data_IF_945629606673
#
_entry.id   IF_945629606673
#
_cell.length_a   1.000
_cell.length_b   1.000
_cell.length_c   1.000
_cell.angle_alpha   90.00
_cell.angle_beta   90.00
_cell.angle_gamma   90.00
#
_symmetry.space_group_name_H-M   'P 1'
#
loop_
_entity.id
_entity.type
_entity.pdbx_description
1 polymer ?
#
# COMPACT_ATOMS: atom_id res chain seq x y z
N UNK A 1 -17.21 -37.02 -33.51
CA UNK A 1 -17.26 -35.78 -32.77
C UNK A 1 -16.31 -34.99 -32.76
N UNK A 2 -16.55 -33.94 -32.54
CA UNK A 2 -16.05 -32.46 -32.33
C UNK A 2 -16.35 -32.32 -30.79
N UNK A 3 -14.83 -32.49 -30.45
CA UNK A 3 -14.76 -31.65 -29.03
C UNK A 3 -14.63 -30.50 -29.11
N UNK A 4 -15.99 -29.45 -28.54
CA UNK A 4 -16.00 -28.32 -28.85
C UNK A 4 -15.23 -27.88 -27.22
N UNK A 5 -14.00 -27.65 -27.50
CA UNK A 5 -13.55 -26.84 -26.17
C UNK A 5 -14.68 -26.04 -25.62
N UNK A 6 -15.08 -25.97 -24.60
CA UNK A 6 -15.89 -25.34 -23.62
C UNK A 6 -14.79 -24.30 -23.12
N UNK A 7 -15.34 -23.09 -23.60
CA UNK A 7 -14.00 -21.98 -23.16
C UNK A 7 -14.41 -21.98 -22.13
N UNK A 8 -13.21 -22.43 -21.18
CA UNK A 8 -13.05 -22.43 -19.96
C UNK A 8 -13.69 -20.96 -18.83
N UNK A 9 -14.63 -21.38 -17.63
CA UNK A 9 -15.32 -20.24 -17.27
C UNK A 9 -14.22 -19.15 -16.43
N UNK A 10 -14.90 -18.10 -17.18
CA UNK A 10 -14.15 -17.04 -16.80
C UNK A 10 -14.43 -16.77 -15.69
N UNK A 11 -13.64 -16.50 -14.22
CA UNK A 11 -13.57 -16.43 -13.16
C UNK A 11 -13.84 -14.90 -13.07
N UNK A 12 -15.62 -14.65 -12.65
CA UNK A 12 -16.09 -13.44 -11.85
C UNK A 12 -15.15 -13.04 -11.06
N UNK A 13 -14.36 -13.79 -10.19
CA UNK A 13 -13.69 -12.93 -9.64
C UNK A 13 -12.48 -12.19 -9.70
N UNK A 14 -11.64 -12.68 -10.53
CA UNK A 14 -10.48 -12.21 -11.09
C UNK A 14 -10.86 -10.70 -11.49
N UNK A 15 -12.25 -10.65 -12.50
CA UNK A 15 -12.46 -9.61 -13.50
C UNK A 15 -12.51 -8.69 -12.23
N UNK A 16 -13.85 -9.13 -11.08
CA UNK A 16 -14.07 -8.23 -9.86
C UNK A 16 -12.85 -7.32 -9.06
N UNK A 17 -11.85 -8.26 -8.73
CA UNK A 17 -10.62 -7.96 -8.45
C UNK A 17 -9.91 -7.22 -9.50
N UNK A 18 -9.70 -7.15 -10.49
CA UNK A 18 -8.84 -6.57 -11.08
C UNK A 18 -9.58 -4.73 -11.28
N UNK A 19 -11.30 -4.53 -11.58
CA UNK A 19 -11.86 -3.42 -11.50
C UNK A 19 -11.89 -2.97 -9.95
N UNK A 20 -11.91 -3.41 -9.01
CA UNK A 20 -11.03 -2.91 -7.83
C UNK A 20 -9.71 -2.12 -7.38
N UNK A 21 -8.79 -2.91 -8.06
CA UNK A 21 -7.51 -2.50 -7.92
C UNK A 21 -7.42 -1.49 -8.69
N UNK A 22 -7.74 -1.42 -10.36
CA UNK A 22 -8.06 -0.76 -11.45
C UNK A 22 -8.57 1.01 -10.70
N UNK A 23 -9.71 0.90 -10.36
CA UNK A 23 -10.27 2.29 -9.89
C UNK A 23 -9.52 2.84 -8.24
N UNK A 24 -8.59 2.03 -7.40
CA UNK A 24 -8.08 2.28 -6.58
C UNK A 24 -7.19 3.07 -7.09
N UNK A 25 -6.39 2.06 -7.65
CA UNK A 25 -4.82 2.56 -8.17
C UNK A 25 -4.94 3.40 -8.63
N UNK A 26 -6.08 3.82 -9.88
CA UNK A 26 -6.33 4.86 -10.58
C UNK A 26 -6.24 6.11 -9.53
N UNK A 27 -6.92 6.67 -8.91
CA UNK A 27 -7.19 7.28 -8.12
C UNK A 27 -5.96 7.39 -7.09
N UNK A 28 -5.29 6.34 -6.01
CA UNK A 28 -4.28 6.60 -5.51
C UNK A 28 -3.05 7.06 -6.06
N UNK A 29 -2.67 6.63 -7.76
CA UNK A 29 -2.04 7.07 -8.86
C UNK A 29 -1.94 8.77 -9.04
N UNK A 30 -3.40 9.41 -9.13
CA UNK A 30 -3.61 10.59 -9.66
C UNK A 30 -3.60 11.26 -8.41
N UNK A 31 -3.69 10.85 -6.72
CA UNK A 31 -3.15 11.75 -5.61
C UNK A 31 -1.68 11.12 -5.56
N UNK A 32 -0.46 10.15 -5.96
CA UNK A 32 0.39 10.55 -5.63
C UNK A 32 1.41 11.40 -6.55
N UNK A 33 0.99 11.32 -7.88
CA UNK A 33 1.27 11.92 -9.14
C UNK A 33 0.98 13.59 -8.09
N UNK A 34 -0.32 14.10 -7.75
CA UNK A 34 -0.46 15.74 -7.15
C UNK A 34 0.67 15.62 -5.93
N UNK A 35 0.74 14.94 -5.11
CA UNK A 35 1.63 14.42 -3.89
C UNK A 35 3.53 14.88 -4.56
N UNK A 36 3.70 14.23 -5.68
CA UNK A 36 4.95 14.33 -6.19
C UNK A 36 4.92 15.44 -6.84
N UNK A 37 4.30 16.07 -7.31
CA UNK A 37 4.34 17.78 -8.17
C UNK A 37 4.27 18.80 -6.89
N UNK A 38 3.59 18.25 -5.85
CA UNK A 38 4.13 19.24 -4.64
C UNK A 38 5.23 19.29 -4.23
N UNK A 39 6.05 17.92 -3.77
CA UNK A 39 6.75 17.73 -3.31
C UNK A 39 8.09 18.67 -4.30
N UNK A 40 7.84 18.23 -5.76
CA UNK A 40 9.22 18.77 -6.41
C UNK A 40 9.00 20.64 -6.81
N UNK A 41 7.61 21.33 -6.49
CA UNK A 41 7.61 22.37 -6.74
C UNK A 41 7.96 23.22 -5.40
N UNK A 42 7.54 22.89 -4.11
CA UNK A 42 7.59 23.53 -2.82
C UNK A 42 8.59 22.74 -2.02
N UNK A 43 9.32 21.79 -2.27
CA UNK A 43 10.04 21.48 -1.56
C UNK A 43 11.58 21.91 -1.34
N UNK A 44 12.05 22.40 -2.76
CA UNK A 44 13.43 23.00 -2.94
C UNK A 44 13.37 24.51 -2.01
N UNK A 45 12.00 25.19 -2.08
CA UNK A 45 11.90 26.63 -0.94
C UNK A 45 11.65 26.39 0.14
N UNK A 46 11.43 25.08 0.63
CA UNK A 46 11.29 24.59 2.47
C UNK A 46 12.72 24.21 2.52
N UNK A 47 13.52 24.98 3.64
CA UNK A 47 15.06 24.10 3.73
C UNK A 47 14.90 23.55 5.06
N UNK A 48 14.00 22.22 4.41
CA UNK A 48 13.64 21.14 4.79
C UNK A 48 14.94 20.59 6.49
N UNK A 49 16.35 20.80 5.04
CA UNK A 49 17.55 20.29 5.80
C UNK A 49 17.94 21.27 7.35
N UNK A 50 17.14 22.26 7.53
CA UNK A 50 17.47 23.12 9.08
C UNK A 50 16.35 22.83 9.63
N UNK A 51 15.26 22.57 9.25
CA UNK A 51 14.38 21.21 10.23
C UNK A 51 14.62 19.93 10.92
N UNK A 52 15.23 19.44 10.13
CA UNK A 52 15.56 18.24 10.53
C UNK A 52 17.20 17.93 11.60
N UNK A 53 17.40 19.38 12.31
CA UNK A 53 18.19 19.38 13.63
C UNK A 53 17.77 19.25 14.70
N UNK A 54 17.89 18.19 14.76
CA UNK A 54 17.71 17.69 16.75
C UNK A 54 16.33 16.60 17.11
N UNK A 55 15.93 15.94 15.67
CA UNK A 55 15.33 15.03 15.39
C UNK A 55 15.81 13.71 16.03
N UNK A 56 14.68 12.44 15.88
CA UNK A 56 15.35 10.78 15.86
C UNK A 56 15.97 10.97 14.48
N UNK A 57 16.76 9.72 14.80
CA UNK A 57 17.19 9.32 13.51
C UNK A 57 16.94 8.55 12.51
N UNK A 58 15.07 8.13 12.59
CA UNK A 58 14.24 7.35 11.70
C UNK A 58 14.02 8.79 11.32
N UNK A 59 13.44 9.90 12.21
CA UNK A 59 12.72 11.41 11.18
C UNK A 59 13.97 11.51 10.43
N UNK A 60 15.10 12.00 10.86
CA UNK A 60 16.03 12.48 10.08
C UNK A 60 16.43 11.54 8.60
N UNK A 61 15.93 10.50 9.25
CA UNK A 61 16.12 9.17 7.70
C UNK A 61 15.13 9.55 6.80
N UNK A 62 13.48 10.15 7.25
CA UNK A 62 12.41 10.09 6.52
C UNK A 62 12.51 11.13 5.79
N UNK A 63 12.85 12.76 6.77
CA UNK A 63 13.07 13.80 6.10
C UNK A 63 14.15 13.83 4.74
N UNK A 64 15.61 13.54 4.68
CA UNK A 64 16.10 13.45 3.97
C UNK A 64 15.50 12.52 2.64
N UNK A 65 15.28 11.52 2.78
CA UNK A 65 14.78 10.40 1.92
C UNK A 65 13.53 11.11 1.71
N UNK A 66 12.69 11.86 1.81
CA UNK A 66 11.27 12.33 1.72
C UNK A 66 10.98 11.87 0.11
N UNK A 67 11.24 12.75 -0.79
CA UNK A 67 11.20 12.96 -2.08
C UNK A 67 11.35 11.65 -2.94
N UNK A 68 12.27 10.89 -2.43
CA UNK A 68 12.52 9.55 -2.81
C UNK A 68 11.48 8.59 -2.21
N UNK A 69 10.76 8.69 -0.79
CA UNK A 69 9.78 7.87 -0.19
C UNK A 69 8.99 7.99 -1.09
N UNK A 70 8.24 9.65 -1.23
CA UNK A 70 7.02 9.99 -1.92
C UNK A 70 7.07 9.09 -3.77
N UNK A 71 7.91 9.25 -4.54
CA UNK A 71 8.48 8.93 -5.83
C UNK A 71 8.24 7.51 -5.43
N UNK A 72 8.81 6.54 -4.57
CA UNK A 72 8.50 5.09 -4.56
C UNK A 72 7.01 4.97 -4.55
N UNK A 73 6.20 5.47 -3.87
CA UNK A 73 4.86 5.62 -3.51
C UNK A 73 4.05 5.43 -5.04
N UNK A 74 4.45 6.84 -5.60
CA UNK A 74 4.15 6.65 -7.55
C UNK A 74 4.45 5.25 -8.07
N UNK A 75 5.49 5.43 -8.02
CA UNK A 75 5.88 4.07 -8.75
C UNK A 75 5.26 2.61 -8.39
N UNK A 76 4.54 2.56 -7.32
CA UNK A 76 4.48 1.38 -6.25
C UNK A 76 2.75 1.54 -7.20
N UNK A 77 1.75 2.87 -7.24
CA UNK A 77 0.95 3.12 -7.55
C UNK A 77 0.55 2.82 -9.41
N UNK A 78 1.55 3.19 -10.24
CA UNK A 78 1.50 2.75 -11.32
C UNK A 78 1.56 1.19 -11.34
N UNK A 79 2.70 0.71 -11.21
CA UNK A 79 2.80 -0.53 -10.90
C UNK A 79 1.71 -1.60 -10.65
N UNK A 80 0.53 -1.21 -9.82
CA UNK A 80 -0.35 -1.96 -9.32
C UNK A 80 -1.69 -1.68 -10.36
N UNK A 81 -1.33 -0.23 -10.96
CA UNK A 81 -2.32 -0.15 -12.17
C UNK A 81 -2.16 -1.23 -13.27
N UNK A 82 -0.97 -1.18 -13.89
CA UNK A 82 -0.43 -2.12 -14.79
C UNK A 82 -0.57 -3.30 -14.15
N UNK A 83 -0.25 -4.26 -13.48
CA UNK A 83 -0.53 -5.26 -13.01
C UNK A 83 -2.07 -5.46 -12.69
N UNK A 84 -2.88 -4.87 -12.40
CA UNK A 84 -4.60 -4.93 -12.95
C UNK A 84 -4.74 -4.84 -13.92
N UNK A 85 -4.51 -4.07 -15.08
CA UNK A 85 -4.44 -4.04 -16.44
C UNK A 85 -4.35 -6.13 -17.08
N UNK A 86 -3.06 -6.29 -16.59
CA UNK A 86 -1.82 -7.46 -16.96
C UNK A 86 -3.02 -8.35 -16.30
N UNK A 87 -3.84 -8.30 -15.05
CA UNK A 87 -4.78 -9.53 -14.22
C UNK A 87 -6.13 -9.84 -15.16
N UNK A 88 -6.68 -8.36 -15.95
CA UNK A 88 -7.60 -8.14 -16.90
C UNK A 88 -7.14 -9.38 -18.17
N UNK A 89 -6.06 -9.47 -18.60
CA UNK A 89 -5.50 -9.66 -19.65
C UNK A 89 -4.99 -11.12 -20.14
N UNK A 90 -5.13 -11.95 -18.65
CA UNK A 90 -4.61 -12.79 -17.85
C UNK A 90 -3.55 -13.78 -18.32
N UNK A 91 -2.36 -12.44 -18.03
CA UNK A 91 -0.76 -13.03 -18.38
C UNK A 91 -0.48 -13.46 -17.12
N UNK A 92 -0.16 -14.91 -17.50
CA UNK A 92 1.15 -15.48 -16.28
C UNK A 92 1.81 -15.06 -15.09
N UNK A 93 2.22 -14.11 -15.94
CA UNK A 93 2.98 -13.00 -14.75
C UNK A 93 2.49 -12.32 -13.85
N UNK A 94 0.98 -11.82 -13.57
CA UNK A 94 -0.13 -10.89 -13.32
C UNK A 94 -0.24 -11.31 -11.82
N UNK A 95 -0.35 -13.02 -11.70
CA UNK A 95 -0.29 -13.42 -10.23
C UNK A 95 0.95 -12.79 -9.20
N UNK A 96 2.10 -13.11 -9.96
CA UNK A 96 3.26 -13.33 -9.44
C UNK A 96 3.21 -11.47 -8.79
N UNK A 97 3.13 -10.20 -9.82
CA UNK A 97 3.08 -8.94 -9.77
C UNK A 97 2.33 -8.66 -8.44
N UNK A 98 0.69 -9.59 -8.40
CA UNK A 98 -0.15 -8.96 -7.55
C UNK A 98 0.53 -9.83 -6.30
N UNK A 99 0.98 -10.77 -5.86
CA UNK A 99 1.57 -11.51 -5.00
C UNK A 99 2.42 -10.47 -4.03
N UNK A 100 3.64 -9.89 -5.02
CA UNK A 100 4.97 -9.11 -4.60
C UNK A 100 4.01 -7.84 -4.01
N UNK A 101 3.02 -7.11 -4.53
CA UNK A 101 2.37 -6.02 -4.39
C UNK A 101 1.36 -6.17 -2.83
N UNK A 102 0.56 -7.21 -2.58
CA UNK A 102 0.06 -7.31 -1.80
C UNK A 102 0.98 -7.83 -0.27
N UNK A 103 2.24 -9.06 -0.86
CA UNK A 103 3.32 -8.65 0.16
C UNK A 103 4.22 -7.19 0.58
N UNK A 104 4.22 -6.29 -0.45
CA UNK A 104 4.50 -5.17 0.15
C UNK A 104 3.53 -4.31 1.04
N UNK A 105 2.45 -4.15 0.62
CA UNK A 105 1.68 -3.75 1.51
C UNK A 105 1.31 -4.52 2.73
N UNK A 106 1.78 -5.20 3.02
CA UNK A 106 1.47 -6.12 4.05
C UNK A 106 2.97 -5.45 4.97
N UNK A 107 4.08 -5.77 4.70
CA UNK A 107 5.15 -5.10 5.04
C UNK A 107 5.09 -4.05 5.72
N UNK A 108 4.12 -2.81 4.59
CA UNK A 108 3.94 -1.33 4.84
C UNK A 108 3.46 -1.24 6.17
N UNK A 109 1.97 -1.98 6.05
CA UNK A 109 1.46 -1.91 7.24
C UNK A 109 1.91 -2.16 8.99
N UNK A 110 2.95 -2.98 8.67
CA UNK A 110 3.68 -3.70 10.01
C UNK A 110 4.73 -2.52 10.11
N UNK A 111 5.83 -1.87 8.90
CA UNK A 111 6.28 -0.43 9.23
C UNK A 111 5.64 0.62 9.94
N UNK A 112 4.36 0.54 9.25
CA UNK A 112 3.74 1.56 9.79
C UNK A 112 3.17 1.60 11.50
N UNK A 113 3.20 -0.06 11.92
CA UNK A 113 2.56 0.25 13.12
C UNK A 113 4.01 0.53 13.61
N UNK A 114 5.39 0.01 13.59
CA UNK A 114 6.83 0.23 13.99
C UNK A 114 6.85 1.52 14.20
N UNK A 115 6.60 2.34 13.04
CA UNK A 115 6.63 3.75 13.16
C UNK A 115 5.92 4.18 14.25
N UNK A 116 4.46 3.64 13.70
CA UNK A 116 3.32 4.98 15.11
C UNK A 116 3.45 4.22 16.47
N UNK A 117 4.15 3.77 17.22
CA UNK A 117 4.86 3.24 18.28
C UNK A 117 5.60 4.01 18.51
N UNK A 118 6.85 3.81 17.58
CA UNK A 118 8.37 4.64 17.69
C UNK A 118 8.05 6.32 18.01
N UNK A 119 7.51 7.05 16.88
CA UNK A 119 6.67 8.46 17.14
C UNK A 119 6.56 8.46 17.81
N UNK A 120 5.26 7.81 18.56
CA UNK A 120 3.95 8.16 19.22
C UNK A 120 4.89 8.41 20.80
N UNK A 121 5.84 7.62 21.11
CA UNK A 121 6.92 7.63 22.47
C UNK A 121 7.47 9.08 22.36
N UNK A 122 8.19 9.42 21.69
CA UNK A 122 9.19 10.52 21.14
C UNK A 122 8.06 11.58 21.42
N UNK A 123 6.78 11.53 20.72
CA UNK A 123 5.89 13.11 20.53
C UNK A 123 5.86 13.12 21.85
N UNK A 124 5.29 11.87 23.00
CA UNK A 124 4.68 12.11 24.27
C UNK A 124 6.35 12.76 25.25
N UNK A 125 7.57 12.55 24.69
CA UNK A 125 8.77 13.09 25.60
C UNK A 125 9.57 14.38 25.04
N UNK A 126 9.12 14.66 23.80
CA UNK A 126 9.36 16.09 23.13
C UNK A 126 7.77 17.24 24.16
N UNK A 127 6.76 16.78 24.34
CA UNK A 127 5.84 17.33 24.73
C UNK A 127 6.25 17.93 25.91
N UNK A 128 6.32 19.37 26.70
CA UNK A 128 6.62 20.32 27.69
C UNK A 128 5.27 19.79 28.50
N UNK A 129 3.80 19.79 28.20
CA UNK A 129 2.71 19.49 28.48
C UNK A 129 2.19 18.16 29.13
N UNK A 130 1.82 18.26 29.62
CA UNK A 130 1.33 16.53 30.53
C UNK A 130 -0.20 17.03 29.26
N UNK A 131 -0.54 15.12 28.64
CA UNK A 131 -1.46 15.45 27.60
C UNK A 131 -3.26 15.56 28.87
N UNK A 132 -3.99 16.47 28.24
CA UNK A 132 -4.99 16.20 29.05
C UNK A 132 -5.64 14.90 28.54
N UNK A 133 -6.40 14.15 29.69
CA UNK A 133 -6.93 12.95 30.10
C UNK A 133 -8.13 12.93 28.31
N UNK A 134 -8.69 13.73 27.98
CA UNK A 134 -9.35 13.77 26.67
C UNK A 134 -8.80 13.76 25.17
N UNK A 135 -7.45 14.12 25.51
CA UNK A 135 -6.70 13.67 24.41
C UNK A 135 -5.92 12.84 24.36
N UNK A 136 -5.12 12.01 25.76
CA UNK A 136 -4.71 10.82 26.02
C UNK A 136 -6.11 9.86 25.44
N UNK A 137 -6.96 9.69 25.73
CA UNK A 137 -8.29 9.24 25.38
C UNK A 137 -8.46 9.03 23.82
N UNK A 138 -8.67 9.73 23.20
CA UNK A 138 -8.61 10.36 21.89
C UNK A 138 -7.33 9.49 20.75
N UNK A 139 -6.39 9.65 21.29
CA UNK A 139 -5.47 9.12 21.20
C UNK A 139 -5.15 7.87 20.70
N UNK A 140 -5.56 6.90 21.96
CA UNK A 140 -5.46 5.84 22.11
C UNK A 140 -6.99 5.47 21.32
N UNK A 141 -7.99 5.95 21.75
CA UNK A 141 -8.68 5.59 20.57
C UNK A 141 -8.88 5.25 18.86
N UNK A 142 -8.10 6.21 18.77
CA UNK A 142 -7.36 6.47 17.19
C UNK A 142 -5.96 5.11 16.75
N UNK A 143 -5.34 4.95 17.64
CA UNK A 143 -4.40 3.67 17.68
C UNK A 143 -4.74 2.41 17.50
N UNK A 144 -5.88 2.56 18.14
CA UNK A 144 -7.13 1.02 18.44
C UNK A 144 -7.39 0.71 17.27
N UNK A 145 -8.40 1.44 17.04
CA UNK A 145 -8.90 1.91 15.02
C UNK A 145 -7.52 1.58 14.52
N UNK A 146 -7.16 2.31 14.22
CA UNK A 146 -5.55 1.84 13.64
C UNK A 146 -4.83 0.80 12.85
N UNK A 147 -5.07 0.23 14.67
CA UNK A 147 -4.42 -1.01 14.74
C UNK A 147 -4.82 -2.11 14.46
N UNK A 148 -6.61 -2.28 14.90
CA UNK A 148 -7.45 -3.45 14.04
C UNK A 148 -7.83 -2.99 12.77
N UNK A 149 -7.40 -2.19 11.93
CA UNK A 149 -8.27 -1.77 10.84
C UNK A 149 -7.01 -2.46 10.14
N UNK A 150 -5.91 -1.92 10.05
CA UNK A 150 -4.50 -2.31 9.88
C UNK A 150 -4.65 -3.98 9.68
N UNK A 151 -4.72 -4.80 11.19
CA UNK A 151 -4.75 -5.80 10.99
C UNK A 151 -5.44 -6.84 9.98
N UNK A 152 -7.21 -6.35 9.77
CA UNK A 152 -8.13 -6.29 8.99
C UNK A 152 -7.55 -6.33 7.78
N UNK A 153 -7.09 -5.45 6.95
CA UNK A 153 -6.35 -5.35 5.71
C UNK A 153 -4.88 -5.89 5.62
N UNK A 154 -4.04 -6.59 6.44
CA UNK A 154 -2.94 -7.90 6.34
C UNK A 154 -3.86 -8.89 6.39
N UNK A 155 -4.70 -9.00 7.30
CA UNK A 155 -5.41 -10.52 6.93
C UNK A 155 -6.26 -10.73 5.71
N UNK A 156 -7.01 -9.47 5.01
CA UNK A 156 -7.62 -9.28 3.39
C UNK A 156 -6.49 -9.67 2.73
N UNK A 157 -5.36 -9.00 2.55
CA UNK A 157 -3.98 -9.17 1.96
C UNK A 157 -3.66 -10.61 1.92
N UNK A 158 -3.17 -11.18 2.59
CA UNK A 158 -2.94 -12.60 2.87
C UNK A 158 -4.31 -13.73 2.39
N UNK A 159 -5.17 -13.08 2.31
CA UNK A 159 -6.18 -14.01 1.76
C UNK A 159 -6.44 -14.22 0.50
N UNK A 160 -6.14 -12.47 0.19
CA UNK A 160 -6.28 -12.20 -1.43
C UNK A 160 -4.88 -13.19 -1.86
N UNK A 161 -4.07 -13.32 -1.74
CA UNK A 161 -2.89 -13.69 -1.77
C UNK A 161 -2.92 -15.75 -1.93
N UNK A 162 -3.63 -16.02 -0.96
CA UNK A 162 -3.87 -17.27 -0.89
C UNK A 162 -4.98 -17.50 -2.14
N UNK A 163 -5.90 -17.18 -2.15
CA UNK A 163 -6.77 -17.23 -3.20
C UNK A 163 -6.37 -16.49 -5.04
N UNK A 164 -5.75 -16.18 -4.76
CA UNK A 164 -5.22 -15.76 -5.97
C UNK A 164 -3.80 -16.87 -6.35
N UNK A 165 -3.32 -17.57 -5.41
CA UNK A 165 -2.60 -18.74 -5.51
C UNK A 165 -3.23 -20.09 -5.44
N UNK A 166 -4.49 -20.42 -5.62
CA UNK A 166 -5.12 -21.14 -5.72
C UNK A 166 -5.19 -22.33 -6.68
N UNK A 167 -5.26 -23.37 -7.03
CA UNK A 167 -5.46 -24.30 -8.20
C UNK A 167 -6.51 -23.86 -9.04
N UNK A 168 -7.43 -23.27 -8.86
CA UNK A 168 -8.38 -22.89 -9.33
C UNK A 168 -8.23 -21.47 -10.60
N UNK A 169 -7.63 -20.70 -9.44
CA UNK A 169 -7.09 -19.62 -10.61
C UNK A 169 -5.85 -19.74 -10.86
N UNK A 170 -5.20 -20.60 -10.59
CA UNK A 170 -4.15 -20.75 -11.47
C UNK A 170 -4.26 -21.38 -12.81
N UNK A 171 -5.35 -22.31 -12.59
CA UNK A 171 -5.49 -23.18 -13.78
C UNK A 171 -6.28 -22.31 -15.50
N UNK A 172 -6.76 -21.10 -14.62
CA UNK A 172 -7.17 -19.88 -16.09
C UNK A 172 -6.04 -19.12 -16.69
N UNK A 173 -5.04 -18.90 -15.92
CA UNK A 173 -4.26 -18.90 -16.67
C UNK A 173 -3.29 -19.79 -17.34
N UNK A 174 -3.12 -20.92 -17.38
CA UNK A 174 -2.09 -21.74 -18.05
C UNK A 174 -2.98 -22.41 -19.24
N UNK A 175 -4.04 -22.00 -19.75
CA UNK A 175 -5.04 -22.47 -20.60
C UNK A 175 -4.63 -21.26 -21.75
N UNK A 176 -3.89 -20.63 -22.11
CA UNK A 176 -3.69 -19.01 -22.60
C UNK A 176 -2.17 -19.34 -23.48
N UNK A 177 -1.51 -20.72 -23.30
CA UNK A 177 -0.17 -21.03 -23.72
C UNK A 177 -0.47 -21.62 -24.94
#
# INVERSE_FOLDING_TARGET
MSKYAQPSPRSTFVSVLAWIFIIGASFTLLVSVLQSLMVTLFFDRMNWQASAQGHPALVDFMLQNFRWIVYSFTLVALFTLISSIALLKRKNWARWAFVVILSLGILWQLAGFVLQFTMLEEFQQMSPVSPDEGVVRMQQAVQYFSLTFGLVIIALFAWLIKKLLSREIAAEFSLVT
#
